data_IF_313940861473
#
_entry.id   IF_313940861473
#
_cell.length_a   1.000
_cell.length_b   1.000
_cell.length_c   1.000
_cell.angle_alpha   90.00
_cell.angle_beta   90.00
_cell.angle_gamma   90.00
#
_symmetry.space_group_name_H-M   'P 1'
#
loop_
_entity.id
_entity.type
_entity.pdbx_description
1 polymer ?
#
# COMPACT_ATOMS: atom_id res chain seq x y z
N UNK A 1 8.56 -22.99 -26.82
CA UNK A 1 7.19 -22.55 -26.35
C UNK A 1 5.57 -23.16 -26.99
N UNK A 2 5.88 -23.38 -28.15
CA UNK A 2 5.03 -24.06 -29.20
C UNK A 2 4.75 -25.36 -28.55
N UNK A 3 5.52 -26.22 -28.14
CA UNK A 3 5.29 -27.95 -27.98
C UNK A 3 4.90 -27.98 -26.44
N UNK A 4 5.53 -27.44 -25.19
CA UNK A 4 4.47 -27.31 -24.33
C UNK A 4 2.88 -27.07 -24.12
N UNK A 5 2.57 -26.15 -24.87
CA UNK A 5 1.14 -25.65 -25.05
C UNK A 5 0.34 -26.40 -26.17
N UNK A 6 1.03 -26.97 -27.03
CA UNK A 6 0.13 -28.37 -27.45
C UNK A 6 -0.46 -29.39 -26.68
N UNK A 7 0.90 -29.95 -25.51
CA UNK A 7 0.45 -31.31 -25.14
C UNK A 7 -0.14 -30.92 -24.10
N UNK A 8 -0.44 -29.21 -23.37
CA UNK A 8 -1.17 -29.18 -21.96
C UNK A 8 -2.84 -29.37 -22.84
N UNK A 9 -2.97 -29.00 -24.02
CA UNK A 9 -4.42 -28.60 -25.04
C UNK A 9 -4.45 -30.25 -25.44
N UNK A 10 -3.74 -30.80 -25.48
CA UNK A 10 -4.53 -32.12 -25.88
C UNK A 10 -4.57 -32.66 -24.52
N UNK A 11 -3.44 -32.90 -23.26
CA UNK A 11 -4.11 -33.17 -21.66
C UNK A 11 -5.67 -32.72 -21.32
N UNK A 12 -5.71 -31.36 -21.49
CA UNK A 12 -7.22 -30.87 -21.31
C UNK A 12 -8.68 -31.44 -21.93
N UNK A 13 -8.06 -32.09 -23.44
CA UNK A 13 -9.04 -32.54 -24.67
C UNK A 13 -9.44 -34.14 -23.49
N UNK A 14 -8.67 -35.01 -23.52
CA UNK A 14 -8.44 -36.26 -22.91
C UNK A 14 -9.17 -36.00 -21.19
N UNK A 15 -9.08 -35.54 -20.63
CA UNK A 15 -9.59 -35.31 -19.45
C UNK A 15 -11.09 -34.62 -19.92
N UNK A 16 -11.53 -34.32 -20.95
CA UNK A 16 -13.07 -33.70 -20.88
C UNK A 16 -13.65 -35.14 -21.51
N UNK A 17 -12.48 -35.66 -22.51
CA UNK A 17 -13.24 -37.04 -23.08
C UNK A 17 -13.41 -38.29 -22.03
N UNK A 18 -12.82 -38.15 -20.75
CA UNK A 18 -12.82 -39.30 -19.78
C UNK A 18 -13.47 -38.78 -18.64
N UNK A 19 -14.62 -37.86 -19.07
CA UNK A 19 -15.42 -36.65 -17.96
C UNK A 19 -14.57 -36.52 -16.51
N UNK A 20 -13.19 -36.34 -16.51
CA UNK A 20 -12.74 -35.96 -15.54
C UNK A 20 -12.49 -34.44 -15.51
N UNK A 21 -13.85 -33.95 -13.83
CA UNK A 21 -13.58 -32.35 -14.14
C UNK A 21 -13.22 -32.17 -12.64
N UNK A 22 -12.04 -31.37 -12.65
CA UNK A 22 -11.91 -30.37 -11.12
C UNK A 22 -12.69 -30.40 -10.17
N UNK A 23 -12.84 -31.20 -9.53
CA UNK A 23 -13.22 -30.79 -7.86
C UNK A 23 -13.03 -29.74 -7.69
N UNK A 24 -13.26 -28.62 -8.00
CA UNK A 24 -12.50 -27.07 -7.01
C UNK A 24 -14.40 -26.68 -7.10
N UNK A 25 -14.93 -27.27 -6.34
CA UNK A 25 -16.44 -26.48 -5.87
C UNK A 25 -16.58 -26.57 -3.95
N UNK A 26 -16.01 -25.19 -4.05
CA UNK A 26 -15.28 -24.62 -2.86
C UNK A 26 -15.64 -23.19 -2.68
N UNK A 27 -14.27 -22.87 -3.52
CA UNK A 27 -14.19 -21.09 -3.29
C UNK A 27 -14.92 -19.77 -3.41
N UNK A 28 -16.01 -20.55 -4.92
CA UNK A 28 -17.36 -19.25 -4.88
C UNK A 28 -17.91 -18.51 -3.71
N UNK A 29 -18.74 -19.22 -2.93
CA UNK A 29 -19.52 -18.92 -2.11
C UNK A 29 -18.72 -18.54 -0.83
N UNK A 30 -17.54 -18.45 -0.67
CA UNK A 30 -16.89 -17.34 0.26
C UNK A 30 -16.00 -16.11 -0.49
N UNK A 31 -15.87 -15.88 -1.76
CA UNK A 31 -15.78 -15.05 -2.36
C UNK A 31 -16.84 -13.86 -2.47
N UNK A 32 -18.19 -14.37 -2.70
CA UNK A 32 -19.29 -13.55 -2.83
C UNK A 32 -19.61 -12.45 -1.08
N UNK A 33 -19.35 -13.44 -0.32
CA UNK A 33 -19.26 -12.32 0.74
C UNK A 33 -17.69 -12.08 1.74
N UNK A 34 -16.03 -12.16 0.93
CA UNK A 34 -15.31 -11.32 1.17
C UNK A 34 -15.91 -9.97 0.36
N UNK A 35 -16.27 -9.98 -1.09
CA UNK A 35 -16.41 -9.06 -2.12
C UNK A 35 -17.53 -7.75 -0.93
N UNK A 36 -18.53 -8.66 -0.53
CA UNK A 36 -19.12 -7.48 -0.01
C UNK A 36 -18.72 -6.72 1.84
N UNK A 37 -17.68 -6.88 1.62
CA UNK A 37 -16.88 -5.92 3.04
C UNK A 37 -16.08 -5.11 2.45
N UNK A 38 -15.17 -5.80 1.13
CA UNK A 38 -14.30 -5.14 0.70
C UNK A 38 -14.41 -3.81 -0.57
N UNK A 39 -15.20 -2.66 -0.18
CA UNK A 39 -15.88 -1.84 -0.97
C UNK A 39 -14.58 -0.88 -1.60
N UNK A 40 -14.42 -0.76 -2.86
CA UNK A 40 -13.29 0.38 -3.25
C UNK A 40 -14.14 1.42 -3.47
N UNK A 41 -13.87 2.30 -2.65
CA UNK A 41 -14.35 3.99 -2.76
C UNK A 41 -13.21 5.11 -2.86
N UNK A 42 -12.12 4.54 -3.74
CA UNK A 42 -11.14 5.12 -4.07
C UNK A 42 -11.14 5.20 -5.55
N UNK A 43 -11.36 3.90 -6.12
CA UNK A 43 -12.24 3.91 -7.50
C UNK A 43 -10.96 4.65 -8.57
N UNK A 44 -9.70 4.61 -8.20
CA UNK A 44 -8.49 4.91 -9.27
C UNK A 44 -8.39 6.29 -8.97
N UNK A 45 -9.19 7.31 -8.34
CA UNK A 45 -9.20 8.60 -8.34
C UNK A 45 -7.72 8.64 -6.92
N UNK A 46 -6.37 8.96 -7.85
CA UNK A 46 -5.64 9.17 -7.01
C UNK A 46 -5.15 10.75 -6.55
N UNK A 47 -5.80 11.17 -6.49
CA UNK A 47 -6.10 12.79 -6.36
C UNK A 47 -6.78 13.52 -5.24
N UNK A 48 -6.40 13.90 -4.23
CA UNK A 48 -6.94 14.63 -2.65
C UNK A 48 -6.71 15.83 -3.01
N UNK A 49 -7.97 16.75 -2.16
CA UNK A 49 -7.74 18.40 -2.11
C UNK A 49 -6.79 19.18 -1.54
N UNK A 50 -7.13 18.07 -0.26
CA UNK A 50 -5.88 18.46 1.18
C UNK A 50 -5.11 17.49 1.43
N UNK A 51 -4.27 18.14 2.42
CA UNK A 51 -3.80 16.89 2.88
C UNK A 51 -4.55 15.82 4.20
N UNK A 52 -4.23 14.89 4.20
CA UNK A 52 -4.87 14.32 5.09
C UNK A 52 -6.28 13.63 4.72
N UNK A 53 -6.22 13.96 3.58
CA UNK A 53 -7.80 13.38 2.79
C UNK A 53 -8.09 12.03 2.50
N UNK A 54 -7.16 11.54 1.76
CA UNK A 54 -6.99 9.88 1.44
C UNK A 54 -5.31 9.47 2.03
N UNK A 55 -5.56 8.74 2.19
CA UNK A 55 -3.90 8.03 2.73
C UNK A 55 -4.12 6.53 2.17
N UNK A 56 -2.61 6.23 1.27
CA UNK A 56 -2.66 4.68 0.88
C UNK A 56 -1.96 4.24 1.80
N UNK A 57 -1.99 2.98 1.74
CA UNK A 57 -1.10 1.93 2.03
C UNK A 57 -0.81 0.12 1.71
N UNK A 58 0.17 -0.09 1.90
CA UNK A 58 0.41 -1.67 1.51
C UNK A 58 2.01 -1.90 1.74
N UNK A 59 2.21 -3.17 2.47
CA UNK A 59 3.61 -3.82 2.91
C UNK A 59 4.24 -4.40 1.60
N UNK A 60 5.51 -3.85 1.66
CA UNK A 60 6.40 -4.88 0.85
C UNK A 60 7.17 -5.75 1.69
N UNK A 61 8.21 -6.45 1.28
CA UNK A 61 9.56 -7.11 2.16
C UNK A 61 10.84 -6.96 1.12
N UNK A 62 11.60 -6.88 2.12
CA UNK A 62 13.54 -7.08 1.63
C UNK A 62 14.38 -8.58 1.98
N UNK A 63 14.79 -9.25 1.60
CA UNK A 63 15.40 -10.30 2.35
C UNK A 63 16.65 -9.77 2.65
N UNK A 64 17.25 -9.94 4.00
CA UNK A 64 18.26 -9.66 4.10
C UNK A 64 18.81 -10.80 4.91
N UNK A 65 20.25 -11.56 3.84
CA UNK A 65 20.68 -12.76 4.68
C UNK A 65 19.48 -13.60 4.65
N UNK A 66 19.05 -14.65 5.26
CA UNK A 66 18.36 -15.64 5.86
C UNK A 66 16.94 -15.22 6.56
N UNK A 67 16.59 -13.87 6.55
CA UNK A 67 15.83 -13.31 7.05
C UNK A 67 15.18 -12.16 5.88
N UNK A 68 13.26 -12.00 6.07
CA UNK A 68 12.79 -11.40 5.46
C UNK A 68 12.54 -10.16 6.52
N UNK A 69 12.43 -8.62 6.19
CA UNK A 69 12.05 -7.89 6.97
C UNK A 69 11.30 -7.21 5.95
N UNK A 70 10.00 -6.62 6.59
CA UNK A 70 8.48 -6.02 5.93
C UNK A 70 8.10 -4.82 6.47
N UNK A 71 8.26 -3.66 5.41
CA UNK A 71 8.13 -2.79 5.48
C UNK A 71 7.02 -1.80 5.37
N UNK A 72 5.88 -1.68 5.87
CA UNK A 72 4.82 -1.04 6.27
C UNK A 72 4.80 0.57 5.90
N UNK A 73 4.33 0.80 4.89
CA UNK A 73 4.38 2.09 4.54
C UNK A 73 2.88 3.00 3.96
N UNK A 74 2.53 3.85 4.87
CA UNK A 74 1.65 5.25 4.19
C UNK A 74 2.20 6.34 3.70
N UNK A 75 1.16 6.53 2.88
CA UNK A 75 1.51 7.90 1.56
C UNK A 75 0.36 8.42 1.70
N UNK A 76 0.48 9.95 2.19
CA UNK A 76 -0.77 10.47 1.49
C UNK A 76 -0.81 11.03 0.44
N UNK A 77 -2.10 11.06 -0.18
CA UNK A 77 -2.01 11.03 -1.19
C UNK A 77 -1.75 12.72 -1.93
N UNK A 78 -2.41 13.60 -1.33
CA UNK A 78 -2.59 15.35 -1.47
C UNK A 78 -0.76 15.44 -2.26
N UNK A 79 0.23 15.38 -1.39
CA UNK A 79 1.20 15.62 -1.57
C UNK A 79 2.44 14.58 -1.94
N UNK A 80 2.19 12.91 -1.45
CA UNK A 80 2.44 11.90 -1.99
C UNK A 80 4.01 11.44 -0.86
N UNK A 81 3.16 12.45 0.14
CA UNK A 81 4.24 12.49 1.30
C UNK A 81 4.05 10.87 1.90
N UNK A 82 4.88 10.77 2.46
CA UNK A 82 5.05 9.48 3.11
C UNK A 82 5.07 9.71 5.19
N UNK A 83 3.78 9.52 5.31
CA UNK A 83 3.02 9.92 6.57
C UNK A 83 2.85 8.75 7.96
N UNK A 84 3.81 8.16 7.33
CA UNK A 84 4.32 6.53 8.58
C UNK A 84 4.58 5.23 7.71
N UNK A 85 5.60 5.02 8.89
CA UNK A 85 6.40 3.32 8.08
C UNK A 85 6.64 3.06 9.49
N UNK A 86 6.94 1.62 9.17
CA UNK A 86 7.38 0.92 10.22
C UNK A 86 8.16 -0.27 9.31
N UNK A 87 8.96 -1.01 10.32
CA UNK A 87 9.78 -2.32 9.77
C UNK A 87 9.83 -3.43 10.82
N UNK A 88 9.34 -4.21 10.37
CA UNK A 88 8.91 -5.83 11.50
C UNK A 88 9.75 -6.53 10.96
N UNK A 89 9.55 -7.79 11.57
CA UNK A 89 10.29 -9.15 11.13
C UNK A 89 9.01 -10.46 10.66
N UNK A 90 8.09 -9.58 10.98
CA UNK A 90 6.89 -10.25 10.40
C UNK A 90 5.85 -9.17 9.88
N UNK A 91 5.29 -10.44 8.82
CA UNK A 91 3.58 -9.17 8.29
C UNK A 91 2.71 -9.85 9.03
N UNK A 92 2.44 -9.06 9.63
CA UNK A 92 1.53 -8.87 11.21
C UNK A 92 0.27 -7.95 10.68
N UNK A 93 -0.85 -8.06 11.17
CA UNK A 93 -1.69 -6.91 11.99
C UNK A 93 -1.21 -6.09 12.95
N UNK A 94 -0.14 -6.65 13.35
CA UNK A 94 -0.02 -5.77 14.65
C UNK A 94 1.04 -4.53 13.54
N UNK A 95 2.01 -4.78 12.99
CA UNK A 95 2.78 -4.08 12.36
C UNK A 95 1.81 -3.14 11.20
N UNK A 96 0.98 -3.50 10.21
CA UNK A 96 -0.08 -2.49 10.15
C UNK A 96 -0.73 -1.39 10.79
N UNK A 97 -1.68 -2.05 11.97
CA UNK A 97 -1.93 -0.80 12.87
C UNK A 97 -1.31 -0.13 13.66
N UNK A 98 0.24 -0.59 13.67
CA UNK A 98 1.27 0.12 14.33
C UNK A 98 1.62 1.11 13.75
N UNK A 99 1.72 0.73 12.23
CA UNK A 99 2.26 2.18 11.56
C UNK A 99 0.91 3.00 11.41
N UNK A 100 0.01 2.67 10.98
CA UNK A 100 -1.65 3.48 10.97
C UNK A 100 -1.24 4.31 12.67
N UNK A 101 -1.27 3.73 13.41
CA UNK A 101 -1.31 4.50 15.12
C UNK A 101 -0.29 5.32 14.86
N UNK A 102 0.67 5.45 14.79
CA UNK A 102 1.91 6.42 14.00
C UNK A 102 1.63 7.15 13.66
N UNK A 103 1.24 7.22 12.48
CA UNK A 103 0.70 8.30 11.58
C UNK A 103 -0.11 9.22 11.99
N UNK A 104 -1.51 8.40 12.51
CA UNK A 104 -2.95 8.73 12.64
C UNK A 104 -2.39 9.94 14.00
N UNK A 105 -1.52 9.26 15.13
CA UNK A 105 -1.26 10.15 16.20
C UNK A 105 0.16 11.42 15.92
N UNK A 106 0.07 11.30 14.94
CA UNK A 106 1.31 12.14 14.19
C UNK A 106 0.91 12.97 13.49
N UNK A 107 -0.34 12.92 12.40
CA UNK A 107 -0.43 13.81 11.50
C UNK A 107 -2.05 14.52 11.95
N UNK A 108 -2.63 14.15 13.57
CA UNK A 108 -3.89 14.05 13.71
C UNK A 108 -5.21 14.89 12.57
N UNK A 109 -5.41 13.49 11.35
CA UNK A 109 -6.59 13.57 10.62
C UNK A 109 -7.58 14.47 10.72
N UNK A 110 -8.17 15.68 10.06
CA UNK A 110 -9.56 16.03 10.35
C UNK A 110 -10.72 14.92 9.23
N UNK A 111 -11.57 14.26 9.97
CA UNK A 111 -12.22 13.56 9.35
C UNK A 111 -13.10 14.63 8.21
N UNK A 112 -13.47 13.69 7.30
CA UNK A 112 -13.38 12.46 6.56
C UNK A 112 -11.99 12.20 6.21
N UNK A 113 -11.27 10.83 6.91
CA UNK A 113 -10.01 10.29 6.25
C UNK A 113 -10.87 8.96 5.50
N UNK A 114 -10.01 8.82 3.93
CA UNK A 114 -9.93 7.45 3.43
C UNK A 114 -8.58 6.88 3.83
N UNK A 115 -9.18 5.70 3.84
CA UNK A 115 -7.50 5.08 4.21
C UNK A 115 -7.70 3.46 3.07
N UNK A 116 -6.80 3.57 1.95
CA UNK A 116 -7.01 2.49 0.86
C UNK A 116 -5.73 1.60 1.12
N UNK A 117 -6.26 0.44 0.94
CA UNK A 117 -5.67 -0.52 0.95
C UNK A 117 -5.39 -1.87 -0.20
N UNK A 118 -4.99 -3.04 -0.60
CA UNK A 118 -5.11 -3.64 -1.33
C UNK A 118 -5.54 -4.76 0.02
N UNK A 119 -6.31 -6.08 -0.49
CA UNK A 119 -6.59 -6.92 0.35
C UNK A 119 -6.43 -8.23 1.13
N UNK A 120 -4.78 -7.35 1.67
CA UNK A 120 -4.28 -8.24 2.29
C UNK A 120 -4.93 -8.63 3.38
N UNK A 121 -4.99 -9.98 3.91
CA UNK A 121 -5.19 -10.68 5.30
C UNK A 121 -5.25 -9.86 6.55
N UNK A 122 -3.90 -9.22 6.69
CA UNK A 122 -3.47 -7.92 7.87
C UNK A 122 -4.39 -6.72 7.89
N UNK A 123 -4.97 -6.32 6.69
CA UNK A 123 -6.27 -4.67 6.69
C UNK A 123 -6.93 -5.73 6.26
N UNK A 124 -7.48 -6.76 6.27
CA UNK A 124 -8.94 -7.31 6.28
C UNK A 124 -9.45 -7.80 7.99
N UNK A 125 -8.16 -7.70 8.77
CA UNK A 125 -8.51 -8.26 10.35
C UNK A 125 -9.40 -7.79 11.28
N UNK A 126 -10.18 -8.45 11.46
CA UNK A 126 -11.42 -7.70 12.49
C UNK A 126 -10.39 -6.63 13.40
N UNK A 127 -9.73 -6.81 13.95
CA UNK A 127 -9.01 -5.97 15.15
C UNK A 127 -8.56 -4.91 14.15
N UNK A 128 -7.85 -4.79 13.28
CA UNK A 128 -7.64 -3.70 12.28
C UNK A 128 -8.63 -2.78 12.04
N UNK A 129 -9.92 -3.40 11.28
CA UNK A 129 -11.39 -3.22 10.70
C UNK A 129 -12.34 -1.97 12.09
N UNK A 130 -11.82 -2.95 13.18
CA UNK A 130 -12.77 -2.87 14.04
C UNK A 130 -12.32 -0.88 14.82
N UNK A 131 -10.67 -1.03 14.86
CA UNK A 131 -9.79 0.12 15.32
C UNK A 131 -10.00 1.16 14.30
N UNK A 132 -10.08 1.13 13.02
CA UNK A 132 -10.43 2.13 12.21
C UNK A 132 -11.86 3.04 12.18
N UNK A 133 -12.57 1.89 12.36
CA UNK A 133 -13.69 2.65 12.46
C UNK A 133 -14.37 2.86 13.77
N UNK A 134 -13.44 2.93 14.85
CA UNK A 134 -13.37 3.59 16.45
C UNK A 134 -12.81 4.90 16.02
N UNK A 135 -12.18 4.92 14.97
CA UNK A 135 -11.69 6.48 14.67
C UNK A 135 -12.12 7.28 13.69
N UNK A 136 -13.19 6.44 13.35
CA UNK A 136 -14.48 7.32 11.80
C UNK A 136 -13.73 7.22 11.11
N UNK A 137 -12.58 6.35 10.36
CA UNK A 137 -11.58 6.59 9.19
C UNK A 137 -12.61 5.10 8.36
N UNK A 138 -12.82 5.71 7.25
CA UNK A 138 -13.47 4.82 5.98
C UNK A 138 -11.96 4.07 5.02
N UNK A 139 -12.55 3.16 5.03
CA UNK A 139 -11.21 1.75 5.07
C UNK A 139 -12.16 1.80 3.19
N UNK A 140 -11.18 1.85 2.20
CA UNK A 140 -11.00 1.13 0.93
C UNK A 140 -10.14 0.31 0.70
N UNK A 141 -10.95 -0.65 -0.39
CA UNK A 141 -9.87 -1.71 -0.93
C UNK A 141 -9.91 -1.68 -2.09
N UNK A 142 -8.73 -2.32 -2.61
CA UNK A 142 -8.17 -2.62 -4.28
C UNK A 142 -9.11 -3.64 -4.44
N UNK A 143 -9.50 -3.92 -5.37
CA UNK A 143 -10.56 -4.98 -6.67
C UNK A 143 -9.69 -5.79 -6.72
N UNK A 144 -10.22 -7.27 -6.62
CA UNK A 144 -9.29 -8.36 -6.76
C UNK A 144 -8.76 -8.47 -8.30
N UNK A 145 -7.08 -8.69 -8.30
CA UNK A 145 -6.76 -8.85 -9.47
C UNK A 145 -6.66 -7.60 -10.24
N UNK A 146 -6.55 -6.28 -9.16
CA UNK A 146 -7.00 -5.05 -10.31
C UNK A 146 -5.51 -4.36 -9.41
N UNK A 147 -3.79 -4.78 -10.40
CA UNK A 147 -2.93 -3.79 -9.23
C UNK A 147 -3.12 -2.46 -9.15
N UNK A 148 -3.59 -2.03 -10.59
CA UNK A 148 -3.88 -0.35 -11.01
C UNK A 148 -4.77 0.24 -9.71
N UNK A 149 -5.28 -0.76 -8.93
CA UNK A 149 -6.12 -0.16 -7.78
C UNK A 149 -4.97 0.49 -6.75
N UNK A 150 -3.68 0.38 -6.61
CA UNK A 150 -2.66 0.31 -5.41
C UNK A 150 -1.34 1.17 -5.98
N UNK A 151 -1.30 1.31 -7.27
CA UNK A 151 -0.15 2.08 -8.29
C UNK A 151 0.46 2.85 -7.69
N UNK A 152 0.19 3.75 -6.63
CA UNK A 152 0.83 4.58 -6.01
C UNK A 152 2.11 3.96 -4.66
N UNK A 153 1.16 2.70 -4.04
CA UNK A 153 2.13 1.80 -3.31
C UNK A 153 3.27 1.19 -3.89
N UNK A 154 2.71 0.67 -5.17
CA UNK A 154 3.35 -0.27 -6.13
C UNK A 154 4.70 0.50 -6.65
N UNK A 155 4.62 1.96 -7.21
CA UNK A 155 5.40 2.92 -7.93
C UNK A 155 6.44 3.22 -7.03
N UNK A 156 5.86 3.64 -5.94
CA UNK A 156 6.84 4.07 -4.34
C UNK A 156 7.49 2.84 -3.75
N UNK A 157 7.36 1.36 -4.10
CA UNK A 157 8.04 0.11 -3.39
C UNK A 157 8.87 -0.04 -4.71
N UNK A 158 8.90 0.23 -6.08
CA UNK A 158 9.35 -0.14 -7.07
C UNK A 158 10.46 1.07 -6.82
N UNK A 159 10.21 1.90 -6.56
CA UNK A 159 11.36 3.35 -6.24
C UNK A 159 12.23 3.14 -5.47
N UNK A 160 11.80 3.10 -3.92
CA UNK A 160 13.17 2.75 -2.67
C UNK A 160 13.74 1.17 -3.26
N UNK A 161 12.73 0.14 -3.47
CA UNK A 161 13.76 -0.83 -3.75
C UNK A 161 14.89 -0.87 -4.75
N UNK A 162 14.72 0.15 -5.97
CA UNK A 162 15.82 0.54 -7.17
C UNK A 162 16.76 1.35 -6.74
N UNK A 163 16.29 2.37 -5.96
CA UNK A 163 17.27 3.82 -5.43
C UNK A 163 17.82 3.26 -4.39
N UNK A 164 17.53 2.47 -3.46
CA UNK A 164 18.08 1.88 -2.51
C UNK A 164 18.89 0.65 -1.80
N UNK A 165 17.11 -0.05 -2.00
CA UNK A 165 17.28 -1.31 -1.28
C UNK A 165 18.13 -2.54 -1.97
N UNK A 166 18.43 -2.14 -3.85
CA UNK A 166 19.01 -3.36 -4.06
C UNK A 166 20.25 -2.60 -4.80
N UNK A 167 20.65 -1.03 -4.62
CA UNK A 167 21.99 -0.60 -5.02
C UNK A 167 23.19 -1.16 -3.80
N UNK A 168 22.98 -1.26 -2.60
CA UNK A 168 23.05 -1.20 -0.79
C UNK A 168 23.61 -2.78 -0.81
N UNK A 169 24.77 -2.96 -0.27
CA UNK A 169 25.09 -4.41 0.15
C UNK A 169 25.18 -3.87 2.01
N UNK A 170 24.04 -4.34 2.88
CA UNK A 170 24.17 -4.10 4.12
C UNK A 170 25.02 -4.63 5.23
N UNK A 171 25.26 -4.58 5.94
CA UNK A 171 26.19 -5.09 7.02
C UNK A 171 25.81 -5.63 8.34
N UNK A 172 24.48 -4.69 8.69
CA UNK A 172 23.93 -5.25 9.34
C UNK A 172 22.11 -4.91 9.81
N UNK A 173 21.25 -5.27 10.17
CA UNK A 173 19.93 -5.46 10.01
C UNK A 173 19.72 -3.61 10.68
N UNK A 174 20.38 -3.10 11.46
CA UNK A 174 20.15 -1.79 11.94
C UNK A 174 20.59 -0.65 10.92
N UNK A 175 21.83 -0.86 9.90
CA UNK A 175 22.19 -0.56 8.87
C UNK A 175 20.88 -0.20 7.94
N UNK A 176 20.23 -1.15 7.43
CA UNK A 176 19.25 -1.39 6.54
C UNK A 176 17.81 -0.64 7.28
N UNK A 177 17.66 -0.96 8.35
CA UNK A 177 16.92 0.05 8.72
C UNK A 177 16.97 1.73 8.69
N UNK A 178 18.33 2.01 8.93
CA UNK A 178 18.73 3.51 8.91
C UNK A 178 18.51 3.94 7.31
N UNK A 179 19.02 3.04 6.50
CA UNK A 179 19.08 3.25 4.94
C UNK A 179 17.60 3.37 4.70
N UNK A 180 16.57 2.77 4.88
CA UNK A 180 15.16 3.02 4.82
C UNK A 180 14.03 4.01 5.11
N UNK A 181 14.95 4.14 7.09
CA UNK A 181 14.75 5.85 7.43
C UNK A 181 15.03 6.96 6.55
N UNK A 182 16.33 6.90 5.99
CA UNK A 182 16.65 8.09 5.25
C UNK A 182 16.74 7.62 3.90
N UNK A 183 15.71 6.51 3.48
CA UNK A 183 15.02 6.64 2.04
C UNK A 183 14.22 7.68 1.84
N UNK A 184 13.53 7.83 3.14
CA UNK A 184 11.81 7.93 3.47
C UNK A 184 12.34 9.39 3.59
N UNK A 185 13.01 9.59 4.56
CA UNK A 185 13.12 11.20 4.78
C UNK A 185 13.84 12.42 3.16
N UNK A 186 14.82 11.65 2.44
CA UNK A 186 15.24 11.53 0.99
C UNK A 186 13.66 12.04 0.09
N UNK A 187 12.90 10.76 0.43
CA UNK A 187 11.89 10.85 -0.75
C UNK A 187 10.81 12.10 -0.42
N UNK A 188 10.68 12.26 1.01
CA UNK A 188 9.79 13.32 1.31
C UNK A 188 10.40 14.74 1.19
N UNK A 189 11.89 15.43 1.42
CA UNK A 189 12.14 16.47 1.50
C UNK A 189 13.08 16.95 0.25
N UNK A 190 13.76 16.00 -0.53
CA UNK A 190 14.61 16.13 -1.75
C UNK A 190 14.18 15.71 -2.88
N UNK A 191 13.36 13.89 -2.83
CA UNK A 191 12.94 13.58 -4.27
C UNK A 191 11.90 14.61 -4.72
N UNK A 192 12.04 14.79 -6.28
CA UNK A 192 11.24 16.05 -6.85
C UNK A 192 10.06 14.79 -7.47
N UNK A 193 8.76 15.02 -7.72
CA UNK A 193 7.67 14.28 -8.26
C UNK A 193 6.56 15.03 -9.42
N UNK A 194 6.88 14.33 -10.10
CA UNK A 194 6.32 14.93 -11.33
C UNK A 194 4.49 15.41 -11.19
N UNK A 195 3.89 14.50 -10.01
CA UNK A 195 2.58 14.80 -9.59
C UNK A 195 2.23 15.87 -8.98
N UNK A 196 3.18 16.48 -8.57
CA UNK A 196 3.28 17.55 -7.89
C UNK A 196 4.00 18.84 -8.33
N UNK A 197 4.18 18.56 -9.61
CA UNK A 197 4.76 20.08 -10.44
C UNK A 197 6.24 20.05 -10.18
N UNK A 198 6.84 18.62 -10.09
CA UNK A 198 8.31 18.66 -10.18
C UNK A 198 8.78 19.84 -8.17
N UNK A 199 7.80 19.25 -7.63
CA UNK A 199 7.99 19.52 -6.09
C UNK A 199 8.53 18.54 -5.21
N UNK A 200 8.94 18.65 -4.34
CA UNK A 200 8.66 17.77 -2.85
C UNK A 200 7.64 17.51 -2.66
N UNK A 201 7.23 16.24 -1.91
CA UNK A 201 5.79 16.40 -1.18
C UNK A 201 6.22 17.48 -0.21
N UNK A 202 7.04 17.69 0.98
CA UNK A 202 7.25 18.17 1.83
C UNK A 202 7.12 19.60 1.18
N UNK A 203 7.44 20.43 0.05
CA UNK A 203 7.30 21.66 -0.48
C UNK A 203 5.88 21.84 -0.62
N UNK A 204 5.28 20.34 -1.57
CA UNK A 204 3.83 20.45 -1.82
C UNK A 204 3.12 20.79 -0.62
N UNK A 205 3.09 20.10 0.78
CA UNK A 205 2.42 19.66 1.91
C UNK A 205 2.26 21.93 1.88
N UNK A 206 3.52 22.17 2.26
CA UNK A 206 4.36 23.71 3.10
C UNK A 206 3.21 24.43 2.35
N UNK A 207 3.06 24.78 0.69
CA UNK A 207 2.31 25.53 -0.04
C UNK A 207 0.82 25.46 0.46
N UNK A 208 0.47 24.29 0.88
CA UNK A 208 -0.95 24.37 0.87
C UNK A 208 -1.21 25.11 2.56
N UNK A 209 -0.09 24.71 3.21
CA UNK A 209 -0.79 25.38 5.03
C UNK A 209 -0.23 26.49 4.71
N UNK A 210 0.77 27.30 3.76
CA UNK A 210 1.12 28.91 4.00
C UNK A 210 -0.41 29.77 2.94
N UNK A 211 -0.88 28.62 1.95
CA UNK A 211 -1.86 29.59 0.87
C UNK A 211 -3.70 29.07 2.13
N UNK A 212 -3.93 28.57 2.43
CA UNK A 212 -4.63 28.23 3.59
C UNK A 212 -4.73 29.61 4.74
N UNK A 213 -3.49 29.96 5.46
CA UNK A 213 -3.41 30.86 6.35
C UNK A 213 -3.83 32.01 5.44
N UNK A 214 -3.21 32.28 4.38
CA UNK A 214 -3.18 34.03 3.98
C UNK A 214 -4.71 33.83 3.38
N UNK A 215 -5.73 32.66 3.41
CA UNK A 215 -7.14 32.65 3.12
C UNK A 215 -8.05 33.40 4.29
N UNK A 216 -7.20 33.14 5.33
CA UNK A 216 -8.08 33.20 6.26
C UNK A 216 -7.88 34.72 7.05
N UNK A 217 -6.50 34.98 6.84
CA UNK A 217 -6.39 36.18 7.09
C UNK A 217 -6.86 37.77 5.81
N UNK A 218 -7.95 37.19 5.60
CA UNK A 218 -8.42 38.15 4.39
C UNK A 218 -10.11 38.25 4.64
#
# INVERSE_FOLDING_TARGET
LHKEYRRQRQMCIRDRDMGLCSIRQGAKKQYDKETKRCKNYLNQQFTATRPNEIWVSDVTYFRYKEKELYICVIIDLYARMVVGFRIGLKNSTQLVKSTFKLAYEQRQPQLPLLFHTDRGSNYRSNAFCAYLQLLGVTQSFSRAHVPYDNSVMESFFASMKREELYRTKYRSEQELRAAVTEYIKFYNESRLHAKNGYKTPAKREQEYYENAKQTEEK
#
